data_IF_703649334697
#
_entry.id   IF_703649334697
#
_cell.length_a   1.000
_cell.length_b   1.000
_cell.length_c   1.000
_cell.angle_alpha   90.00
_cell.angle_beta   90.00
_cell.angle_gamma   90.00
#
_symmetry.space_group_name_H-M   'P 1'
#
loop_
_entity.id
_entity.type
_entity.pdbx_description
1 polymer ?
#
# COMPACT_ATOMS: atom_id res chain seq x y z
N UNK A 1 -28.98 -8.57 19.52
CA UNK A 1 -27.99 -8.81 19.43
C UNK A 1 -26.90 -7.68 18.72
N UNK A 2 -26.34 -6.75 18.61
CA UNK A 2 -25.98 -6.04 17.92
C UNK A 2 -24.72 -6.43 18.21
N UNK A 3 -23.93 -6.79 17.06
CA UNK A 3 -22.52 -7.15 17.00
C UNK A 3 -22.02 -6.02 17.24
N UNK A 4 -20.94 -5.89 18.31
CA UNK A 4 -19.85 -5.07 18.46
C UNK A 4 -19.22 -5.02 17.43
N UNK A 5 -18.98 -3.44 16.86
CA UNK A 5 -17.60 -3.58 15.76
C UNK A 5 -16.32 -4.07 15.93
N UNK A 6 -16.08 -5.46 15.05
CA UNK A 6 -15.44 -6.32 15.49
C UNK A 6 -14.01 -6.65 16.06
N UNK A 7 -13.56 -6.88 16.68
CA UNK A 7 -12.10 -6.76 17.13
C UNK A 7 -10.88 -7.64 15.98
N UNK A 8 -11.63 -7.26 14.59
CA UNK A 8 -10.90 -7.79 13.52
C UNK A 8 -9.76 -6.75 13.12
N UNK A 9 -8.88 -7.29 11.95
CA UNK A 9 -8.21 -6.88 11.67
C UNK A 9 -8.82 -5.75 10.58
N UNK A 10 -8.32 -4.44 10.63
CA UNK A 10 -9.31 -3.34 10.18
C UNK A 10 -9.25 -3.59 8.83
N UNK A 11 -7.59 -4.44 7.81
CA UNK A 11 -8.15 -4.63 6.55
C UNK A 11 -9.01 -5.87 6.24
N UNK A 12 -9.61 -6.76 7.05
CA UNK A 12 -10.73 -7.14 6.76
C UNK A 12 -12.06 -6.80 6.78
N UNK A 13 -12.46 -7.01 5.61
CA UNK A 13 -13.92 -6.15 5.70
C UNK A 13 -14.82 -7.41 5.51
N UNK A 14 -16.27 -6.77 5.77
CA UNK A 14 -17.48 -7.92 5.63
C UNK A 14 -17.41 -8.77 4.33
N UNK A 15 -16.70 -8.62 3.19
CA UNK A 15 -17.37 -9.27 2.28
C UNK A 15 -15.25 -9.57 1.97
N UNK A 16 -15.15 -10.35 0.80
CA UNK A 16 -13.98 -10.42 -0.08
C UNK A 16 -13.71 -9.49 -0.40
N UNK A 17 -14.79 -9.01 -1.38
CA UNK A 17 -13.98 -7.73 -1.88
C UNK A 17 -13.82 -6.69 -1.66
N UNK A 18 -14.45 -6.68 -0.39
CA UNK A 18 -14.08 -5.27 0.64
C UNK A 18 -12.54 -5.51 1.05
N UNK A 19 -12.28 -7.06 1.75
CA UNK A 19 -11.31 -7.28 2.25
C UNK A 19 -9.90 -7.39 1.16
N UNK A 20 -10.45 -7.46 -0.23
CA UNK A 20 -9.13 -7.04 -1.58
C UNK A 20 -9.58 -5.52 -1.53
N UNK A 21 -10.12 -4.67 -1.69
CA UNK A 21 -10.32 -3.22 -1.79
C UNK A 21 -9.49 -2.84 -1.09
N UNK A 22 -9.69 -3.09 0.14
CA UNK A 22 -9.00 -2.10 1.79
C UNK A 22 -7.28 -2.94 1.63
N UNK A 23 -7.43 -4.12 1.40
CA UNK A 23 -5.44 -4.59 0.99
C UNK A 23 -4.81 -3.82 -0.10
N UNK A 24 -5.46 -3.67 -1.31
CA UNK A 24 -5.63 -2.35 -2.50
C UNK A 24 -4.54 -1.14 -2.03
N UNK A 25 -6.02 -0.84 -1.13
CA UNK A 25 -5.78 0.64 -0.59
C UNK A 25 -4.54 0.69 -0.01
N UNK A 26 -4.66 -0.36 1.56
CA UNK A 26 -2.77 -0.09 2.21
C UNK A 26 -1.91 -0.38 1.46
N UNK A 27 -1.86 -1.07 0.43
CA UNK A 27 -0.66 -1.16 -0.13
C UNK A 27 -0.55 -0.46 -0.97
N UNK A 28 -1.14 0.82 -1.78
CA UNK A 28 -1.01 2.05 -2.73
C UNK A 28 -0.65 2.95 -1.57
N UNK A 29 -1.26 2.81 -0.39
CA UNK A 29 -0.49 4.06 0.65
C UNK A 29 1.07 3.36 0.77
N UNK A 30 1.10 2.76 1.36
CA UNK A 30 2.70 1.75 1.63
C UNK A 30 3.90 2.25 0.77
N UNK A 31 3.34 2.11 -0.52
CA UNK A 31 4.37 1.88 -1.77
C UNK A 31 4.27 3.93 -1.92
N UNK A 32 3.62 4.67 -1.85
CA UNK A 32 3.50 6.15 -1.58
C UNK A 32 4.72 6.23 -0.53
N UNK A 33 3.78 5.77 0.47
CA UNK A 33 4.87 6.25 1.71
C UNK A 33 6.56 5.82 1.58
N UNK A 34 6.71 4.52 0.84
CA UNK A 34 8.17 4.02 0.54
C UNK A 34 8.75 5.20 -0.35
N UNK A 35 8.06 5.89 -1.42
CA UNK A 35 8.78 6.41 -2.47
C UNK A 35 8.85 7.51 -2.01
N UNK A 36 8.29 8.81 -0.83
CA UNK A 36 8.29 9.76 -0.16
C UNK A 36 9.81 9.60 0.85
N UNK A 37 10.12 8.61 1.38
CA UNK A 37 10.79 7.78 2.38
C UNK A 37 12.20 7.72 1.31
N UNK A 38 12.00 7.28 0.48
CA UNK A 38 13.60 7.09 -0.40
C UNK A 38 13.86 8.66 -0.64
N UNK A 39 13.16 9.14 -1.01
CA UNK A 39 13.16 11.00 -1.78
C UNK A 39 14.21 12.05 -0.79
N UNK A 40 13.00 11.33 0.39
CA UNK A 40 13.55 12.17 1.72
C UNK A 40 14.97 11.54 2.35
N UNK A 41 15.48 10.46 2.28
CA UNK A 41 16.83 9.75 2.27
C UNK A 41 17.97 10.13 1.58
N UNK A 42 17.47 10.14 0.24
CA UNK A 42 18.37 10.67 -0.82
C UNK A 42 18.49 12.28 -1.22
N UNK A 43 17.88 13.30 -0.73
CA UNK A 43 17.92 14.41 -0.09
C UNK A 43 18.32 14.67 0.95
N UNK A 44 18.86 14.02 1.84
CA UNK A 44 19.63 14.06 3.45
C UNK A 44 18.14 14.80 4.19
N UNK A 45 17.45 15.11 4.03
CA UNK A 45 16.02 15.67 5.12
C UNK A 45 16.16 15.00 6.41
N UNK A 46 16.55 13.26 6.59
CA UNK A 46 16.13 12.82 7.92
C UNK A 46 16.99 14.25 9.07
N UNK A 47 16.35 14.41 9.50
CA UNK A 47 16.43 15.45 10.78
C UNK A 47 17.39 16.15 10.95
N UNK A 48 16.78 17.54 11.45
CA UNK A 48 16.79 18.36 12.94
C UNK A 48 18.41 18.55 13.51
N UNK A 49 19.81 18.35 12.74
CA UNK A 49 20.76 18.16 14.10
C UNK A 49 22.24 17.76 12.54
N UNK A 50 22.04 18.99 11.62
CA UNK A 50 23.25 19.51 11.08
C UNK A 50 24.20 18.69 10.47
N UNK A 51 23.58 17.04 10.09
CA UNK A 51 25.12 16.35 9.56
C UNK A 51 24.23 15.36 8.67
N UNK A 52 23.10 15.31 8.32
CA UNK A 52 22.57 13.90 7.75
C UNK A 52 23.14 13.90 6.06
N UNK A 53 24.46 13.54 5.76
CA UNK A 53 24.59 12.99 4.53
C UNK A 53 23.69 12.28 3.72
N UNK A 54 22.85 12.35 2.24
CA UNK A 54 22.69 11.58 1.77
C UNK A 54 22.53 9.99 1.90
N UNK A 55 21.98 9.06 1.91
CA UNK A 55 22.04 7.47 2.32
C UNK A 55 21.30 6.85 1.06
N UNK A 56 22.36 7.10 0.02
CA UNK A 56 21.40 5.95 -1.41
C UNK A 56 21.65 5.13 -1.15
N UNK A 57 22.00 4.07 -0.37
CA UNK A 57 22.16 2.75 -0.33
C UNK A 57 20.53 2.42 0.43
N UNK A 58 19.92 3.14 1.21
CA UNK A 58 18.93 3.23 2.08
C UNK A 58 17.54 3.49 1.24
N UNK A 59 18.00 4.72 0.40
CA UNK A 59 17.11 5.24 -0.46
C UNK A 59 16.83 4.04 -1.39
N UNK A 60 17.82 3.46 -2.27
CA UNK A 60 17.80 2.19 -3.09
C UNK A 60 16.62 1.03 -2.82
N UNK A 61 17.52 0.78 -1.39
CA UNK A 61 16.63 -0.40 -0.68
C UNK A 61 14.96 -0.39 -0.50
N UNK A 62 14.76 1.10 -0.26
CA UNK A 62 12.94 1.79 -0.05
C UNK A 62 12.63 2.08 -1.70
N UNK A 63 13.38 2.25 -2.95
CA UNK A 63 12.73 1.85 -4.23
C UNK A 63 12.70 0.76 -4.45
N UNK A 64 13.13 -0.14 -4.23
CA UNK A 64 13.01 -1.01 -4.39
C UNK A 64 11.67 -1.95 -4.01
N UNK A 65 11.62 -1.75 -2.22
CA UNK A 65 10.73 -2.24 -1.65
C UNK A 65 9.44 -1.35 -2.45
N UNK A 66 9.73 -0.19 -2.44
CA UNK A 66 7.94 0.48 -3.49
C UNK A 66 7.64 -0.19 -4.56
N UNK A 67 8.63 -0.50 -5.59
CA UNK A 67 8.60 -1.58 -6.41
C UNK A 67 7.37 -2.64 -6.45
N UNK A 68 7.99 -3.21 -5.43
CA UNK A 68 7.32 -4.64 -5.23
C UNK A 68 5.73 -4.45 -4.02
N UNK A 69 5.68 -3.43 -3.41
CA UNK A 69 4.38 -3.22 -3.10
C UNK A 69 3.47 -2.45 -3.99
N UNK A 70 4.11 -1.32 -5.08
CA UNK A 70 3.09 -0.94 -6.35
C UNK A 70 2.62 -2.05 -6.93
N UNK A 71 3.44 -3.24 -7.59
CA UNK A 71 2.95 -4.56 -8.06
C UNK A 71 2.15 -5.04 -7.15
N UNK A 72 2.02 -5.09 -6.33
CA UNK A 72 1.37 -6.00 -5.69
C UNK A 72 0.13 -5.67 -5.58
N UNK A 73 -0.14 -4.16 -5.25
CA UNK A 73 -1.38 -3.27 -5.12
C UNK A 73 -1.96 -3.54 -7.06
N UNK A 74 -1.27 -3.00 -7.98
CA UNK A 74 -1.98 -3.49 -9.21
C UNK A 74 -2.64 -4.63 -9.13
N UNK A 75 -1.81 -6.00 -8.73
CA UNK A 75 -2.31 -7.12 -8.62
C UNK A 75 -3.46 -7.29 -8.37
N UNK A 76 -3.72 -6.66 -6.57
CA UNK A 76 -4.48 -6.42 -5.96
C UNK A 76 -6.22 -5.73 -7.05
N UNK A 77 -5.64 -4.86 -7.67
CA UNK A 77 -6.72 -3.82 -7.62
C UNK A 77 -7.25 -4.84 -9.58
N UNK A 78 -6.33 -5.32 -10.10
CA UNK A 78 -6.27 -6.09 -11.14
C UNK A 78 -7.63 -7.61 -11.16
N UNK A 79 -7.30 -8.35 -9.48
CA UNK A 79 -8.36 -8.91 -9.38
C UNK A 79 -9.57 -8.45 -8.80
N UNK A 80 -10.08 -7.48 -8.45
CA UNK A 80 -11.03 -6.82 -7.86
C UNK A 80 -12.12 -6.01 -9.40
N UNK A 81 -10.74 -5.70 -10.51
CA UNK A 81 -11.48 -5.51 -11.94
C UNK A 81 -12.10 -6.78 -12.93
N UNK A 82 -11.50 -7.75 -12.62
CA UNK A 82 -11.56 -8.83 -13.09
C UNK A 82 -12.75 -9.54 -13.09
N UNK A 83 -13.61 -9.33 -11.14
CA UNK A 83 -14.48 -9.69 -10.49
C UNK A 83 -15.43 -9.31 -10.97
N UNK A 84 -15.52 -7.75 -10.71
CA UNK A 84 -16.55 -6.63 -11.19
C UNK A 84 -17.18 -6.82 -12.57
N UNK A 85 -16.37 -7.59 -13.39
CA UNK A 85 -16.82 -7.92 -15.03
C UNK A 85 -17.48 -9.26 -15.15
N UNK A 86 -17.25 -9.65 -14.03
CA UNK A 86 -17.61 -11.50 -14.30
C UNK A 86 -19.29 -11.10 -13.41
N UNK A 87 -19.05 -10.37 -12.38
CA UNK A 87 -20.77 -9.94 -11.31
C UNK A 87 -21.73 -9.00 -12.42
N UNK A 88 -20.96 -8.04 -13.80
CA UNK A 88 -21.58 -7.31 -14.63
C UNK A 88 -22.30 -8.09 -15.70
N UNK A 89 -21.66 -9.38 -16.10
CA UNK A 89 -22.14 -10.17 -16.92
C UNK A 89 -23.17 -10.83 -17.03
N UNK A 90 -24.34 -10.36 -15.97
CA UNK A 90 -25.58 -10.77 -15.71
C UNK A 90 -26.40 -10.00 -15.60
N UNK A 91 -27.01 -9.14 -16.35
CA UNK A 91 -28.18 -8.21 -16.42
C UNK A 91 -29.45 -8.48 -17.89
#
# INVERSE_FOLDING_TARGET
MTAKASDRNPIIGDSRVDTLHDAACVASFLARLQIDRSDSLFLGESTRAGTASPDPLNANETRGLYFVTEALAAALWFELEGRQEAEGGQS
#
